data_IF_805962501861
#
_entry.id   IF_805962501861
#
_cell.length_a   1.000
_cell.length_b   1.000
_cell.length_c   1.000
_cell.angle_alpha   90.00
_cell.angle_beta   90.00
_cell.angle_gamma   90.00
#
_symmetry.space_group_name_H-M   'P 1'
#
loop_
_entity.id
_entity.type
_entity.pdbx_description
1 polymer ?
#
# COMPACT_ATOMS: atom_id res chain seq x y z
N UNK A 1 -2.42 12.44 -61.74
CA UNK A 1 -1.55 13.64 -60.80
C UNK A 1 -2.51 14.17 -59.78
N UNK A 2 -3.28 13.12 -59.01
CA UNK A 2 -4.03 14.20 -57.54
C UNK A 2 -3.57 13.45 -56.53
N UNK A 3 -2.62 12.00 -56.74
CA UNK A 3 -3.05 10.79 -55.42
C UNK A 3 -1.79 10.57 -54.60
N UNK A 4 -0.78 11.49 -54.83
CA UNK A 4 0.69 11.65 -53.88
C UNK A 4 0.66 12.43 -52.69
N UNK A 5 -0.63 13.04 -52.87
CA UNK A 5 -0.10 14.09 -51.66
C UNK A 5 -0.90 13.90 -49.92
N UNK A 6 -1.73 12.56 -49.90
CA UNK A 6 -1.99 12.60 -48.93
C UNK A 6 -1.82 11.51 -48.01
N UNK A 7 -0.33 10.71 -48.23
CA UNK A 7 0.17 9.91 -47.45
C UNK A 7 0.99 10.88 -46.65
N UNK A 8 1.66 12.20 -46.35
CA UNK A 8 2.72 12.76 -46.02
C UNK A 8 2.36 13.51 -44.87
N UNK A 9 0.71 13.74 -44.46
CA UNK A 9 0.40 14.59 -43.48
C UNK A 9 -0.05 13.86 -41.99
N UNK A 10 0.16 12.68 -41.87
CA UNK A 10 -0.37 11.84 -41.24
C UNK A 10 0.86 11.22 -40.50
N UNK A 11 2.08 11.65 -40.47
CA UNK A 11 3.42 11.15 -39.67
C UNK A 11 3.64 12.18 -38.59
N UNK A 12 2.77 12.55 -38.33
CA UNK A 12 3.58 13.86 -37.12
C UNK A 12 2.42 14.37 -36.28
N UNK A 13 2.40 14.20 -35.16
CA UNK A 13 2.29 14.38 -33.54
C UNK A 13 1.35 12.81 -32.94
N UNK A 14 2.27 11.75 -33.02
CA UNK A 14 2.16 10.96 -31.76
C UNK A 14 3.31 11.25 -30.73
N UNK A 15 3.51 11.92 -30.02
CA UNK A 15 4.13 12.62 -29.19
C UNK A 15 3.88 12.32 -28.19
N UNK A 16 4.59 10.82 -27.57
CA UNK A 16 3.95 9.71 -26.48
C UNK A 16 3.61 11.07 -25.35
N UNK A 17 2.37 10.84 -24.94
CA UNK A 17 2.21 11.35 -23.71
C UNK A 17 2.75 10.32 -22.77
N UNK A 18 3.64 9.55 -22.46
CA UNK A 18 3.88 8.58 -21.04
C UNK A 18 4.49 9.65 -19.99
N UNK A 19 3.13 10.51 -19.18
CA UNK A 19 3.96 11.18 -18.02
C UNK A 19 4.29 10.20 -17.25
N UNK A 20 5.43 9.75 -17.23
CA UNK A 20 6.23 9.36 -16.32
C UNK A 20 5.80 9.70 -14.84
N UNK A 21 4.93 8.96 -13.87
CA UNK A 21 4.93 8.98 -12.94
C UNK A 21 6.02 9.30 -12.43
N UNK A 22 5.93 10.67 -11.44
CA UNK A 22 6.60 11.32 -10.32
C UNK A 22 6.85 10.81 -9.85
N UNK A 23 8.14 9.56 -9.76
CA UNK A 23 8.43 9.06 -8.30
C UNK A 23 9.02 9.72 -6.94
N UNK A 24 9.06 9.48 -5.75
CA UNK A 24 9.09 10.14 -4.65
C UNK A 24 10.93 10.06 -4.87
N UNK A 25 11.45 11.14 -5.09
CA UNK A 25 12.82 11.22 -4.84
C UNK A 25 13.55 11.58 -3.46
N UNK A 26 12.93 11.67 -2.35
CA UNK A 26 13.72 11.98 -0.87
C UNK A 26 12.89 11.30 -0.34
N UNK A 27 13.35 10.92 0.89
CA UNK A 27 12.86 10.62 2.34
C UNK A 27 11.55 11.25 2.48
N UNK A 28 11.02 10.37 2.46
CA UNK A 28 9.25 10.74 3.14
C UNK A 28 8.42 10.14 4.00
N UNK A 29 7.26 10.58 4.91
CA UNK A 29 6.75 10.16 5.90
C UNK A 29 5.39 10.36 5.54
N UNK A 30 4.87 9.38 5.93
CA UNK A 30 3.16 9.38 5.30
C UNK A 30 2.38 8.88 6.67
N UNK A 31 1.82 9.85 7.04
CA UNK A 31 0.72 9.35 8.24
C UNK A 31 -0.53 9.06 8.01
N UNK A 32 -1.31 8.62 8.26
CA UNK A 32 -2.53 7.98 7.66
C UNK A 32 -3.32 7.23 9.11
N UNK A 33 -4.56 7.31 9.08
CA UNK A 33 -5.17 6.45 9.74
C UNK A 33 -6.20 5.17 8.87
N UNK A 34 -6.03 3.99 9.24
CA UNK A 34 -6.91 2.96 9.14
C UNK A 34 -7.68 2.65 10.13
N UNK A 35 -9.28 2.75 9.34
CA UNK A 35 -10.24 1.66 9.93
C UNK A 35 -10.84 0.79 9.12
N UNK A 36 -10.68 -0.29 10.07
CA UNK A 36 -11.02 -1.46 9.77
C UNK A 36 -12.85 -1.62 8.98
N UNK A 37 -13.00 -1.98 8.22
CA UNK A 37 -14.24 -2.26 7.52
C UNK A 37 -14.63 -3.51 7.64
N UNK A 38 -14.06 -4.66 7.05
CA UNK A 38 -13.76 -6.34 7.10
C UNK A 38 -12.90 -6.78 7.62
N UNK A 39 -12.81 -7.58 8.31
CA UNK A 39 -12.09 -8.27 8.61
C UNK A 39 -12.85 -9.70 8.85
N UNK A 40 -12.06 -10.91 8.04
CA UNK A 40 -12.56 -12.39 7.99
C UNK A 40 -11.21 -13.09 8.27
N UNK A 41 -11.09 -13.89 9.42
CA UNK A 41 -10.41 -14.86 9.75
C UNK A 41 -11.58 -15.94 9.87
N UNK A 42 -11.23 -17.12 8.30
CA UNK A 42 -12.00 -18.31 8.78
C UNK A 42 -11.42 -19.42 7.72
N UNK A 43 -11.08 -20.42 8.44
CA UNK A 43 -9.88 -21.32 7.84
C UNK A 43 -8.93 -21.06 6.52
N UNK A 44 -8.63 -20.07 6.38
CA UNK A 44 -7.51 -19.15 6.00
C UNK A 44 -6.70 -18.08 6.13
N UNK A 45 -6.03 -17.54 5.28
CA UNK A 45 -5.51 -16.28 5.73
C UNK A 45 -6.40 -15.14 6.66
N UNK A 46 -6.01 -14.62 7.51
CA UNK A 46 -6.89 -13.14 8.13
C UNK A 46 -6.80 -12.14 7.54
N UNK A 47 -8.00 -12.04 6.14
CA UNK A 47 -8.09 -10.83 5.41
C UNK A 47 -8.66 -9.43 6.29
N UNK A 48 -8.07 -8.27 6.51
CA UNK A 48 -8.27 -7.21 7.00
C UNK A 48 -8.25 -6.68 5.73
N UNK A 49 -9.88 -5.75 5.58
CA UNK A 49 -9.80 -4.61 4.41
C UNK A 49 -10.18 -3.46 5.61
N UNK A 50 -9.16 -2.20 4.95
CA UNK A 50 -9.55 -1.14 5.55
C UNK A 50 -9.97 0.12 4.49
N UNK A 51 -10.52 1.22 5.80
CA UNK A 51 -10.64 2.48 4.56
C UNK A 51 -9.56 3.21 5.24
N UNK A 52 -9.01 4.32 4.72
CA UNK A 52 -7.54 4.85 4.53
C UNK A 52 -8.08 6.43 4.99
N UNK A 53 -8.08 6.92 5.74
CA UNK A 53 -8.41 8.33 6.02
C UNK A 53 -7.20 8.97 6.53
N UNK A 54 -7.60 10.61 5.97
CA UNK A 54 -6.27 10.97 6.19
C UNK A 54 -6.35 12.40 7.55
N UNK A 55 -5.09 12.71 8.10
CA UNK A 55 -6.13 13.99 9.56
C UNK A 55 -7.05 14.80 9.40
N UNK A 56 -7.98 14.98 8.36
CA UNK A 56 -8.72 15.90 8.72
C UNK A 56 -10.07 14.61 8.55
N UNK A 57 -9.70 13.26 8.43
CA UNK A 57 -10.80 12.38 8.14
C UNK A 57 -11.33 11.52 7.16
N UNK A 58 -10.67 12.76 6.15
CA UNK A 58 -11.41 12.82 5.20
C UNK A 58 -10.59 11.07 4.23
N UNK A 59 -11.48 10.23 3.93
CA UNK A 59 -11.41 9.01 2.63
C UNK A 59 -10.18 9.54 1.34
N UNK A 60 -9.46 8.96 1.68
CA UNK A 60 -8.12 9.20 0.57
C UNK A 60 -7.66 7.41 0.10
N UNK A 61 -8.67 6.66 -0.17
CA UNK A 61 -7.87 5.11 0.01
C UNK A 61 -8.25 4.14 0.60
N UNK A 62 -8.01 2.88 0.23
CA UNK A 62 -8.29 1.45 1.07
C UNK A 62 -6.87 1.04 1.29
N UNK A 63 -6.76 -0.48 2.11
CA UNK A 63 -5.74 -1.11 2.52
C UNK A 63 -6.92 -2.69 2.36
N UNK A 64 -5.90 -3.71 1.52
CA UNK A 64 -6.31 -4.99 2.04
C UNK A 64 -4.66 -5.62 3.11
N UNK A 65 -4.81 -6.16 3.75
CA UNK A 65 -3.36 -6.86 4.44
C UNK A 65 -4.30 -8.39 4.68
N UNK A 66 -3.43 -8.95 4.90
CA UNK A 66 -3.50 -10.64 4.50
C UNK A 66 -2.55 -11.00 5.62
N UNK A 67 -2.68 -11.77 6.20
CA UNK A 67 -1.77 -12.79 7.68
C UNK A 67 -2.06 -14.10 7.54
N UNK A 68 -1.16 -14.62 7.63
CA UNK A 68 -1.43 -16.45 7.85
C UNK A 68 -0.34 -16.53 9.05
N UNK A 69 -0.87 -17.42 10.46
CA UNK A 69 -0.27 -17.38 11.26
C UNK A 69 0.90 -18.49 10.92
N UNK A 70 2.15 -18.29 11.62
CA UNK A 70 3.62 -18.85 11.16
C UNK A 70 4.00 -19.08 12.51
N UNK A 71 3.29 -19.64 13.87
CA UNK A 71 4.03 -19.78 15.08
C UNK A 71 3.39 -20.65 15.91
N UNK A 72 2.03 -21.16 15.55
CA UNK A 72 1.09 -22.11 15.95
C UNK A 72 1.87 -23.05 16.70
N UNK A 73 2.71 -22.72 18.13
CA UNK A 73 3.20 -23.86 18.69
C UNK A 73 5.07 -23.83 18.57
N UNK A 74 5.72 -23.03 17.74
CA UNK A 74 6.33 -23.53 17.34
C UNK A 74 7.49 -22.58 18.00
N UNK A 75 8.78 -22.23 17.89
CA UNK A 75 9.50 -21.19 18.38
C UNK A 75 9.28 -20.11 18.29
N UNK A 76 9.12 -19.85 17.11
CA UNK A 76 8.30 -18.68 16.83
C UNK A 76 6.78 -17.60 18.00
N UNK A 77 6.34 -18.56 18.60
CA UNK A 77 5.25 -18.05 19.73
C UNK A 77 4.05 -18.00 19.01
N UNK A 78 3.01 -18.40 19.71
CA UNK A 78 1.46 -18.98 19.04
C UNK A 78 0.75 -17.49 18.57
N UNK A 79 1.80 -16.54 18.45
CA UNK A 79 0.92 -15.49 18.13
C UNK A 79 1.37 -14.92 16.82
N UNK A 80 2.74 -15.60 16.26
CA UNK A 80 3.29 -14.96 15.29
C UNK A 80 2.92 -14.88 13.96
N UNK A 81 2.23 -14.25 13.09
CA UNK A 81 1.74 -14.12 11.56
C UNK A 81 2.84 -13.44 10.29
N UNK A 82 2.94 -14.12 9.33
CA UNK A 82 3.18 -13.46 8.14
C UNK A 82 2.59 -12.63 6.85
N UNK A 83 2.67 -11.65 7.53
CA UNK A 83 1.65 -10.56 6.79
C UNK A 83 1.98 -10.23 5.45
N UNK A 84 1.10 -9.57 4.44
CA UNK A 84 1.46 -9.36 3.06
C UNK A 84 0.35 -7.78 3.43
N UNK A 85 0.96 -6.37 3.13
CA UNK A 85 -0.12 -5.54 2.99
C UNK A 85 0.10 -4.59 1.58
N UNK A 86 -1.18 -4.40 0.48
CA UNK A 86 -1.24 -3.32 -0.03
C UNK A 86 -2.30 -2.23 0.06
N UNK A 87 -1.44 -0.96 0.18
CA UNK A 87 -1.80 0.49 0.17
C UNK A 87 -2.33 1.54 -0.48
N UNK A 88 -3.57 1.25 -1.50
CA UNK A 88 -3.84 2.01 -2.16
C UNK A 88 -4.29 3.61 -1.98
N UNK A 89 -3.36 4.47 -2.55
CA UNK A 89 -3.46 6.12 -2.36
C UNK A 89 -4.02 6.64 -3.88
N UNK A 90 -4.56 7.77 -3.71
CA UNK A 90 -4.84 8.22 -5.23
C UNK A 90 -3.82 8.43 -6.11
N UNK A 91 -3.00 8.70 -5.80
CA UNK A 91 -1.25 8.75 -6.37
C UNK A 91 -0.69 7.36 -7.06
N UNK A 92 -0.93 6.28 -6.01
CA UNK A 92 -0.41 4.95 -6.38
C UNK A 92 -0.91 4.36 -5.17
N UNK A 93 0.22 2.87 -5.34
CA UNK A 93 0.30 1.78 -4.18
C UNK A 93 1.81 1.59 -3.72
N UNK A 94 1.48 1.04 -2.24
CA UNK A 94 2.93 0.66 -1.44
C UNK A 94 1.91 -0.68 -0.73
N UNK A 95 3.41 -1.56 -1.65
CA UNK A 95 3.55 -2.75 -0.81
C UNK A 95 4.36 -3.04 0.26
N UNK A 96 3.64 -4.13 1.21
CA UNK A 96 4.41 -4.15 2.26
C UNK A 96 4.39 -5.73 2.66
N UNK A 97 5.59 -5.85 3.47
CA UNK A 97 5.35 -7.27 4.14
C UNK A 97 6.26 -7.57 5.52
N UNK A 98 5.63 -8.73 6.29
CA UNK A 98 7.05 -8.60 7.51
C UNK A 98 5.93 -9.79 8.37
N UNK A 99 6.80 -9.85 9.64
CA UNK A 99 5.96 -10.51 10.45
C UNK A 99 5.29 -9.72 11.79
N UNK A 100 4.33 -10.17 12.08
CA UNK A 100 3.79 -9.27 13.22
C UNK A 100 3.86 -10.63 14.83
N UNK A 101 4.34 -10.00 15.68
CA UNK A 101 4.27 -11.09 17.00
C UNK A 101 2.85 -10.44 17.88
N UNK A 102 2.65 -9.02 17.36
CA UNK A 102 1.38 -8.84 17.84
C UNK A 102 0.24 -7.87 17.21
N UNK A 103 -1.16 -7.71 17.43
CA UNK A 103 -2.00 -6.74 16.61
C UNK A 103 -1.91 -5.68 17.11
N UNK A 104 -1.43 -5.32 18.32
CA UNK A 104 -1.07 -3.56 18.66
C UNK A 104 -0.51 -2.99 18.34
N UNK A 105 1.03 -3.53 17.93
CA UNK A 105 1.84 -2.24 17.51
C UNK A 105 2.61 -3.49 16.44
N UNK A 106 2.94 -3.77 15.56
CA UNK A 106 3.78 -4.00 14.78
C UNK A 106 4.87 -3.22 13.70
N UNK A 107 5.89 -3.83 13.12
CA UNK A 107 6.55 -3.22 12.14
C UNK A 107 6.56 -4.01 10.61
N UNK A 108 6.59 -3.44 9.17
CA UNK A 108 6.56 -4.32 8.04
C UNK A 108 7.17 -3.05 7.15
N UNK A 109 8.06 -4.57 6.67
CA UNK A 109 8.87 -3.51 5.34
C UNK A 109 7.96 -3.26 4.36
N UNK A 110 8.43 -1.89 3.60
CA UNK A 110 7.88 -1.63 2.38
C UNK A 110 8.75 -2.15 1.50
N UNK A 111 8.22 -2.73 0.72
CA UNK A 111 8.75 -3.87 -0.37
C UNK A 111 8.97 -2.93 -1.92
N UNK A 112 7.69 -2.21 -2.29
CA UNK A 112 7.55 -1.31 -3.67
C UNK A 112 6.79 -0.71 -3.34
N UNK A 113 6.17 0.01 -4.69
CA UNK A 113 4.97 0.67 -5.08
C UNK A 113 4.67 1.04 -6.58
N UNK A 114 3.50 1.71 -6.59
CA UNK A 114 3.38 2.47 -7.96
C UNK A 114 2.94 3.88 -7.84
N UNK A 115 3.34 4.48 -8.72
CA UNK A 115 2.90 6.15 -9.44
C UNK A 115 3.79 6.54 -8.29
N UNK A 116 3.15 7.71 -7.78
CA UNK A 116 4.06 8.34 -6.99
C UNK A 116 5.07 7.70 -6.27
N UNK A 117 4.57 6.42 -5.88
CA UNK A 117 5.33 4.98 -5.01
C UNK A 117 5.99 4.76 -5.40
N UNK A 118 6.76 5.06 -6.87
CA UNK A 118 7.29 3.62 -7.50
C UNK A 118 8.63 3.84 -6.80
N UNK A 119 9.46 2.37 -6.84
CA UNK A 119 10.45 2.39 -6.43
C UNK A 119 10.96 2.56 -4.62
N UNK A 120 10.28 3.12 -4.00
CA UNK A 120 10.19 3.16 -2.65
C UNK A 120 10.22 1.52 -1.95
N UNK A 121 11.56 2.25 -0.76
CA UNK A 121 11.92 0.81 0.05
C UNK A 121 10.96 1.74 1.34
N UNK A 122 11.41 0.73 2.12
CA UNK A 122 11.79 1.65 4.23
C UNK A 122 10.85 1.16 4.68
N UNK A 123 9.92 1.48 5.81
CA UNK A 123 9.37 0.88 6.83
C UNK A 123 7.75 1.40 6.85
N UNK A 124 7.02 0.32 7.47
CA UNK A 124 5.65 0.82 8.42
C UNK A 124 5.49 0.56 9.67
N UNK A 125 5.24 1.59 10.25
CA UNK A 125 4.86 1.15 11.68
C UNK A 125 3.58 1.12 11.66
N UNK A 126 3.01 0.30 12.04
CA UNK A 126 1.32 0.31 12.14
C UNK A 126 1.00 -0.04 14.32
N UNK A 127 0.21 1.32 14.52
CA UNK A 127 -0.25 1.14 15.95
C UNK A 127 -1.87 0.86 16.23
N UNK A 128 -2.17 0.20 16.88
CA UNK A 128 -3.27 -0.06 17.04
C UNK A 128 -3.98 1.01 18.17
N UNK A 129 -5.22 2.08 17.75
CA UNK A 129 -5.81 3.00 18.57
C UNK A 129 -7.23 2.84 19.21
N UNK A 130 -7.87 1.86 18.64
CA UNK A 130 -9.10 1.51 18.99
C UNK A 130 -9.23 0.12 18.52
N UNK A 131 -10.19 -0.68 19.41
CA UNK A 131 -10.65 -2.34 18.40
C UNK A 131 -11.98 -1.96 18.46
N UNK A 132 -12.88 -1.25 18.57
CA UNK A 132 -13.79 -1.01 18.15
C UNK A 132 -14.17 0.41 17.52
N UNK A 133 -14.85 0.55 16.46
CA UNK A 133 -14.10 -0.86 15.13
C UNK A 133 -12.47 -0.63 15.17
N UNK A 134 -12.27 -1.78 14.57
CA UNK A 134 -10.81 -1.45 14.56
C UNK A 134 -10.12 -0.73 13.97
N UNK A 135 -9.01 0.39 14.49
CA UNK A 135 -8.26 1.76 14.12
C UNK A 135 -7.26 1.37 14.06
N UNK A 136 -6.49 1.36 13.20
CA UNK A 136 -5.16 1.70 13.29
C UNK A 136 -4.49 3.06 12.67
N UNK A 137 -2.90 3.70 13.31
CA UNK A 137 -2.58 4.63 13.16
C UNK A 137 -1.23 3.89 12.28
N UNK A 138 -1.49 4.83 10.84
CA UNK A 138 -0.10 3.93 9.73
C UNK A 138 1.17 5.14 9.94
N UNK A 139 2.07 5.19 10.11
CA UNK A 139 3.17 5.70 9.61
C UNK A 139 4.31 5.10 8.81
N UNK A 140 4.19 5.15 7.20
CA UNK A 140 5.45 4.82 6.75
C UNK A 140 6.42 6.03 6.43
N UNK A 141 7.73 5.33 6.63
CA UNK A 141 8.78 5.76 6.45
C UNK A 141 9.23 5.40 5.44
N UNK A 142 9.35 6.20 3.90
CA UNK A 142 10.10 6.18 2.79
C UNK A 142 11.01 6.36 2.18
N UNK A 143 11.70 6.02 1.48
CA UNK A 143 13.25 6.05 0.94
C UNK A 143 12.88 5.67 -0.40
N UNK A 144 14.01 6.30 -1.28
CA UNK A 144 14.25 5.69 -2.45
C UNK A 144 14.86 4.73 -3.17
#
# INVERSE_FOLDING_TARGET
>A
MRLVLVAFVLAIVAVVGASGAQSITGPALIRVTAVTDFERGLDGPDVQVSTIRDRHGNRIGWAAVFCRDIGSGGPLGSATAYCFGTYNFPKGRIQTTGTRKSRSSYVMAVVGGTGLYSNVGGVLLVRTISERPRTERLLFSLEP
#
